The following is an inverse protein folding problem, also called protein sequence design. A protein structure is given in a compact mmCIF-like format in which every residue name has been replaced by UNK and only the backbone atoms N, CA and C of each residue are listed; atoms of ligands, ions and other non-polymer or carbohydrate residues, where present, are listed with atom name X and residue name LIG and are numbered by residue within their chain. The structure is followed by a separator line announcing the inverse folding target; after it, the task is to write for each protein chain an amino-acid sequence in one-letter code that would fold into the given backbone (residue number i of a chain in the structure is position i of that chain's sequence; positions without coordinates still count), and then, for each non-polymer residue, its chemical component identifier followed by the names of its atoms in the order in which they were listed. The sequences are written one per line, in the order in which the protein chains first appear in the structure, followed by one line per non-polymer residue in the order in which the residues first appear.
data_IF_891983890212
#
_entry.id   IF_891983890212
#
_cell.length_a   1.000
_cell.length_b   1.000
_cell.length_c   1.000
_cell.angle_alpha   90.00
_cell.angle_beta   90.00
_cell.angle_gamma   90.00
#
_symmetry.space_group_name_H-M   'P 1'
#
loop_
_entity.id
_entity.type
_entity.pdbx_description
1 polymer ?
#
# COMPACT_ATOMS: atom_id res chain seq x y z
N UNK A 1 -61.46 42.45 13.89
CA UNK A 1 -59.91 42.98 14.66
C UNK A 1 -59.61 41.55 14.94
N UNK A 2 -58.05 41.26 14.63
CA UNK A 2 -57.26 39.96 14.68
C UNK A 2 -56.39 40.82 15.36
N UNK A 3 -55.50 40.39 16.44
CA UNK A 3 -54.43 40.65 17.34
C UNK A 3 -53.14 39.51 15.73
N UNK A 4 -51.99 40.47 15.83
CA UNK A 4 -51.09 39.80 15.48
C UNK A 4 -49.86 39.29 16.30
N UNK A 5 -49.75 37.93 16.59
CA UNK A 5 -48.28 37.41 17.28
C UNK A 5 -47.17 37.21 16.41
N UNK A 6 -46.49 38.34 16.39
CA UNK A 6 -44.92 38.57 16.14
C UNK A 6 -44.90 37.04 16.73
N UNK A 7 -43.68 36.05 16.62
CA UNK A 7 -42.58 35.44 16.83
C UNK A 7 -41.55 35.78 16.13
N UNK A 8 -40.37 35.82 17.14
CA UNK A 8 -39.13 36.31 16.79
C UNK A 8 -38.78 35.31 16.55
N UNK A 9 -37.91 34.29 16.00
CA UNK A 9 -37.07 33.08 15.69
C UNK A 9 -35.50 33.74 15.54
N UNK A 10 -34.94 33.64 16.47
CA UNK A 10 -34.05 34.40 16.99
C UNK A 10 -32.86 32.41 16.00
N UNK A 11 -32.34 32.95 14.58
CA UNK A 11 -31.40 32.04 14.28
C UNK A 11 -30.27 32.01 15.05
N UNK A 12 -29.86 30.57 15.44
CA UNK A 12 -28.53 30.10 16.18
C UNK A 12 -27.81 29.59 14.65
N UNK A 13 -26.72 30.60 14.72
CA UNK A 13 -25.75 30.13 13.62
C UNK A 13 -25.13 29.01 14.65
N UNK A 14 -24.71 27.81 13.58
CA UNK A 14 -24.17 26.77 13.66
C UNK A 14 -22.41 27.71 13.79
N UNK A 15 -21.93 26.77 15.01
CA UNK A 15 -21.28 27.16 15.49
C UNK A 15 -19.67 26.27 14.61
N UNK A 16 -18.86 27.08 14.56
CA UNK A 16 -17.69 27.00 14.12
C UNK A 16 -17.00 25.52 14.60
N UNK A 17 -16.79 24.01 13.82
CA UNK A 17 -15.99 22.95 14.20
C UNK A 17 -14.75 23.29 14.00
N UNK A 18 -14.06 23.61 15.12
CA UNK A 18 -12.55 23.68 15.38
C UNK A 18 -12.23 22.34 14.94
N UNK A 19 -11.08 22.69 14.18
CA UNK A 19 -10.20 21.43 13.65
C UNK A 19 -9.89 20.60 15.22
N UNK A 20 -9.76 19.62 15.10
CA UNK A 20 -9.13 18.75 15.91
C UNK A 20 -7.79 18.47 16.00
N UNK A 21 -7.11 19.48 15.92
CA UNK A 21 -5.27 19.46 16.09
C UNK A 21 -5.37 18.60 17.61
N UNK A 22 -4.97 16.92 16.40
CA UNK A 22 -4.16 15.89 17.45
C UNK A 22 -2.66 16.66 17.83
N UNK A 23 -2.76 17.14 19.16
CA UNK A 23 -1.09 17.69 19.49
C UNK A 23 -0.63 16.25 20.16
N UNK A 24 0.33 15.59 19.04
CA UNK A 24 1.03 14.69 19.25
C UNK A 24 2.46 15.76 19.58
N UNK A 25 3.11 15.48 20.77
CA UNK A 25 4.18 15.45 21.77
C UNK A 25 4.81 15.21 20.69
N UNK A 26 5.36 15.70 19.71
CA UNK A 26 6.92 14.87 18.72
C UNK A 26 7.90 16.18 18.85
N UNK A 27 9.28 15.94 19.21
CA UNK A 27 10.39 16.46 18.36
C UNK A 27 9.68 17.23 17.05
N UNK A 28 9.56 17.84 16.34
CA UNK A 28 9.77 18.19 15.04
C UNK A 28 10.55 17.57 14.26
N UNK A 29 10.70 16.31 13.56
CA UNK A 29 11.16 15.73 12.74
C UNK A 29 10.72 16.42 11.25
N UNK A 30 11.55 17.14 10.85
CA UNK A 30 11.21 17.54 9.68
C UNK A 30 10.91 16.39 8.38
N UNK A 31 10.02 15.99 8.19
CA UNK A 31 9.50 15.09 7.01
C UNK A 31 9.73 15.43 5.82
N UNK A 32 11.05 15.03 5.10
CA UNK A 32 11.32 14.94 4.06
C UNK A 32 10.40 14.87 2.89
N UNK A 33 10.24 15.20 1.87
CA UNK A 33 9.28 15.18 1.13
C UNK A 33 10.08 13.84 0.57
N UNK A 34 9.05 12.94 -0.27
CA UNK A 34 9.93 11.35 -1.00
C UNK A 34 11.07 11.68 -1.98
N UNK A 35 10.71 12.55 -2.51
CA UNK A 35 11.93 13.37 -3.55
C UNK A 35 13.06 12.88 -2.98
N UNK A 36 13.07 13.79 -1.99
CA UNK A 36 14.41 14.12 -1.21
C UNK A 36 14.77 12.77 -0.32
N UNK A 37 13.92 12.28 0.14
CA UNK A 37 14.06 10.76 0.72
C UNK A 37 15.03 9.69 -0.53
N UNK A 38 14.35 10.24 -1.75
CA UNK A 38 15.01 9.23 -3.05
C UNK A 38 16.26 9.43 -3.56
N UNK A 39 16.65 11.07 -3.46
CA UNK A 39 17.91 11.53 -3.70
C UNK A 39 19.19 10.73 -3.91
N UNK A 40 19.48 9.09 -3.02
CA UNK A 40 20.20 8.67 -3.37
C UNK A 40 20.31 8.00 -5.24
N UNK A 41 19.35 7.78 -5.04
CA UNK A 41 18.67 6.86 -5.93
C UNK A 41 17.95 7.37 -7.55
N UNK A 42 18.16 8.60 -7.39
CA UNK A 42 17.55 9.60 -8.49
C UNK A 42 18.16 9.00 -9.62
N UNK A 43 19.01 8.93 -10.30
CA UNK A 43 19.89 8.53 -11.09
C UNK A 43 19.39 7.01 -11.72
N UNK A 44 19.54 6.21 -10.57
CA UNK A 44 18.76 5.10 -10.85
C UNK A 44 16.99 5.06 -11.37
N UNK A 45 16.27 5.90 -10.94
CA UNK A 45 15.37 5.24 -11.39
C UNK A 45 15.29 6.04 -12.90
N UNK A 46 16.22 7.24 -13.56
CA UNK A 46 16.10 7.17 -14.91
C UNK A 46 15.96 5.92 -15.93
N UNK A 47 17.09 5.52 -15.26
CA UNK A 47 17.96 4.11 -15.61
C UNK A 47 16.64 3.30 -15.52
N UNK A 48 16.07 3.10 -14.49
CA UNK A 48 14.95 2.18 -14.19
C UNK A 48 13.50 2.08 -15.05
N UNK A 49 13.30 3.24 -15.46
CA UNK A 49 12.56 3.86 -16.70
C UNK A 49 12.75 3.38 -17.56
N UNK A 50 14.12 3.20 -18.60
CA UNK A 50 14.70 2.65 -19.35
C UNK A 50 14.15 1.28 -19.60
N UNK A 51 15.01 0.66 -18.80
CA UNK A 51 14.84 -0.34 -18.56
C UNK A 51 13.16 -0.87 -18.63
N UNK A 52 12.53 -0.33 -18.25
CA UNK A 52 10.74 -0.52 -18.12
C UNK A 52 10.84 0.02 -19.58
N UNK A 53 10.44 0.86 -20.01
CA UNK A 53 10.04 0.95 -21.41
C UNK A 53 10.93 0.11 -22.61
N UNK A 54 12.01 -0.26 -22.41
CA UNK A 54 12.52 -1.58 -23.40
C UNK A 54 11.89 -2.90 -23.09
N UNK A 55 12.07 -2.92 -21.39
CA UNK A 55 11.26 -4.81 -21.74
C UNK A 55 9.80 -4.66 -21.93
N UNK A 56 9.08 -3.86 -21.61
CA UNK A 56 7.88 -4.21 -22.27
C UNK A 56 7.35 -3.81 -23.41
N UNK A 57 8.42 -3.50 -24.17
CA UNK A 57 8.25 -3.59 -25.48
C UNK A 57 7.45 -4.69 -26.52
N UNK A 58 6.11 -4.66 -27.19
CA UNK A 58 5.90 -5.95 -27.87
C UNK A 58 5.54 -5.64 -29.46
N UNK A 59 5.41 -6.78 -29.72
CA UNK A 59 4.80 -6.46 -31.36
C UNK A 59 3.72 -6.97 -31.19
N UNK A 60 2.89 -6.86 -30.13
CA UNK A 60 1.21 -6.95 -30.14
C UNK A 60 0.66 -5.68 -29.75
N UNK A 61 0.58 -4.48 -30.24
CA UNK A 61 -0.10 -3.11 -30.27
C UNK A 61 -0.95 -2.92 -28.82
N UNK A 62 -1.68 -4.02 -28.70
CA UNK A 62 -2.97 -3.69 -27.50
C UNK A 62 -1.66 -3.75 -25.80
N UNK A 63 -0.93 -4.90 -25.81
CA UNK A 63 0.17 -4.69 -25.04
C UNK A 63 0.90 -3.77 -24.64
N UNK A 64 1.33 -2.96 -25.63
CA UNK A 64 2.16 -2.04 -25.75
C UNK A 64 1.17 -0.31 -25.26
N UNK A 65 0.17 -0.69 -25.89
CA UNK A 65 -1.03 0.73 -25.20
C UNK A 65 -1.45 0.29 -23.83
N UNK A 66 -2.06 -0.68 -23.58
CA UNK A 66 -2.38 -1.05 -21.86
C UNK A 66 -0.76 -0.75 -20.91
N UNK A 67 0.12 -1.51 -21.48
CA UNK A 67 1.54 -1.08 -20.69
C UNK A 67 1.61 0.48 -20.38
N UNK A 68 1.71 1.10 -21.76
CA UNK A 68 2.37 2.57 -21.47
C UNK A 68 1.06 3.35 -20.73
N UNK A 69 -0.26 2.80 -20.81
CA UNK A 69 -1.12 3.53 -20.34
C UNK A 69 -0.95 3.49 -18.27
N UNK A 70 -0.65 1.94 -18.04
CA UNK A 70 -0.55 1.91 -16.50
C UNK A 70 0.86 2.50 -16.05
N UNK A 71 1.74 2.62 -16.78
CA UNK A 71 3.57 2.73 -16.48
C UNK A 71 2.94 5.04 -15.96
N UNK A 72 2.41 5.14 -17.34
CA UNK A 72 1.89 6.60 -17.39
C UNK A 72 0.93 7.04 -16.18
N UNK A 73 0.39 6.33 -16.12
CA UNK A 73 -0.62 6.33 -14.28
C UNK A 73 0.04 6.40 -13.35
N UNK A 74 1.49 6.61 -13.40
CA UNK A 74 2.93 6.53 -12.81
C UNK A 74 2.49 5.91 -11.17
N UNK A 75 3.57 6.24 -10.09
CA UNK A 75 3.41 5.81 -8.96
C UNK A 75 4.35 6.06 -8.24
N UNK A 76 4.73 6.08 -6.94
CA UNK A 76 5.52 6.24 -5.87
C UNK A 76 6.72 4.80 -5.79
N UNK A 77 6.23 4.18 -6.81
CA UNK A 77 7.79 2.86 -6.74
C UNK A 77 8.41 2.63 -5.48
N UNK A 78 7.82 2.67 -4.51
CA UNK A 78 8.25 2.32 -3.28
C UNK A 78 9.06 1.01 -3.12
N UNK A 79 8.22 -0.11 -3.86
CA UNK A 79 9.27 -1.14 -3.74
C UNK A 79 10.29 -1.34 -4.90
N UNK A 80 10.74 -0.93 -6.04
CA UNK A 80 11.60 -0.84 -6.75
C UNK A 80 12.74 0.42 -5.81
N UNK A 81 12.64 1.07 -5.45
CA UNK A 81 13.20 1.93 -4.64
C UNK A 81 13.64 1.32 -3.40
N UNK A 82 13.11 0.42 -2.39
CA UNK A 82 13.89 -0.52 -1.61
C UNK A 82 14.81 -0.76 -2.07
N UNK A 83 14.43 -2.17 -3.41
CA UNK A 83 15.44 -2.96 -3.70
C UNK A 83 16.51 -2.20 -3.96
N UNK A 84 16.89 -1.15 -4.84
CA UNK A 84 17.51 -0.03 -5.09
C UNK A 84 18.51 0.40 -3.78
N UNK A 85 17.65 0.72 -2.99
CA UNK A 85 18.29 1.76 -1.93
C UNK A 85 19.33 0.84 -0.74
N UNK A 86 18.73 -0.72 -0.94
CA UNK A 86 19.05 -1.85 0.18
C UNK A 86 20.22 -1.87 -0.94
N UNK A 87 20.34 -2.38 -2.01
CA UNK A 87 21.66 -2.33 -2.43
C UNK A 87 22.58 -1.89 -2.84
N UNK A 88 22.45 -0.64 -2.72
CA UNK A 88 23.17 0.40 -2.37
C UNK A 88 24.17 0.61 -1.54
N UNK A 89 22.85 0.77 0.01
CA UNK A 89 23.52 0.91 1.13
C UNK A 89 24.58 -0.37 1.81
N UNK A 90 24.00 -2.00 1.44
CA UNK A 90 25.04 -2.82 1.58
C UNK A 90 25.90 -2.88 0.70
N UNK A 91 26.57 -2.52 -0.61
CA UNK A 91 27.56 -2.49 -1.54
C UNK A 91 28.34 -0.74 -1.19
N UNK A 92 28.09 0.08 -0.02
CA UNK A 92 28.63 0.89 0.26
C UNK A 92 28.90 2.18 -1.26
N UNK A 93 27.31 2.17 -1.58
CA UNK A 93 27.12 3.62 -2.75
C UNK A 93 27.37 2.72 -3.80
N UNK A 94 28.05 1.59 -4.33
CA UNK A 94 28.49 1.49 -5.25
C UNK A 94 27.21 0.49 -6.53
N UNK A 95 27.24 0.64 -7.61
CA UNK A 95 26.12 -0.12 -8.16
C UNK A 95 26.92 -1.22 -8.43
N UNK A 96 25.32 -2.01 -8.34
CA UNK A 96 25.44 -3.39 -8.43
C UNK A 96 24.70 -4.11 -9.89
N UNK A 97 25.52 -5.14 -10.41
CA UNK A 97 24.62 -5.39 -11.68
C UNK A 97 23.44 -6.05 -11.26
N UNK A 98 22.63 -5.92 -12.90
CA UNK A 98 20.96 -6.69 -12.59
C UNK A 98 20.20 -5.89 -11.25
N UNK A 99 20.39 -4.56 -10.79
CA UNK A 99 19.66 -3.93 -9.98
C UNK A 99 18.73 -3.31 -10.57
N UNK A 100 19.04 -2.38 -11.81
CA UNK A 100 18.03 -2.13 -12.38
C UNK A 100 16.97 -2.95 -12.88
N UNK A 101 17.22 -4.17 -13.15
CA UNK A 101 16.45 -5.25 -14.00
C UNK A 101 15.62 -6.13 -13.00
N UNK A 102 16.06 -5.97 -11.75
CA UNK A 102 15.42 -6.55 -10.75
C UNK A 102 14.12 -5.73 -10.02
N UNK A 103 14.54 -3.96 -9.79
CA UNK A 103 13.59 -3.40 -9.67
C UNK A 103 12.88 -3.23 -10.65
N UNK A 104 12.76 -3.66 -12.06
CA UNK A 104 12.15 -3.48 -13.02
C UNK A 104 11.21 -5.03 -12.93
N UNK A 105 12.09 -6.05 -12.49
CA UNK A 105 10.92 -7.60 -12.30
C UNK A 105 9.72 -7.03 -11.00
N UNK A 106 10.41 -6.42 -10.26
CA UNK A 106 9.34 -6.15 -8.79
C UNK A 106 8.36 -5.25 -9.56
N UNK A 107 8.47 -3.95 -10.25
CA UNK A 107 7.52 -3.17 -10.16
C UNK A 107 6.96 -3.70 -11.46
N UNK A 108 7.09 -5.07 -12.39
CA UNK A 108 5.96 -5.40 -13.23
C UNK A 108 4.80 -6.55 -12.54
N UNK A 109 5.63 -7.56 -11.49
CA UNK A 109 5.04 -8.34 -10.34
C UNK A 109 3.93 -7.32 -9.88
N UNK A 110 4.11 -6.35 -9.31
CA UNK A 110 3.26 -5.39 -8.45
C UNK A 110 2.15 -5.01 -9.31
N UNK A 111 2.67 -4.44 -10.84
CA UNK A 111 1.31 -4.10 -11.80
C UNK A 111 0.89 -5.23 -12.22
N UNK A 112 0.75 -6.12 -12.11
CA UNK A 112 0.60 -7.28 -12.85
C UNK A 112 -0.24 -7.74 -11.68
N UNK A 113 -0.25 -7.38 -10.68
CA UNK A 113 -1.00 -7.90 -9.67
C UNK A 113 -2.36 -6.89 -9.66
N UNK A 114 -2.19 -5.76 -9.83
CA UNK A 114 -3.15 -4.46 -9.74
C UNK A 114 -3.72 -4.83 -10.92
N UNK A 115 -3.57 -4.70 -11.80
CA UNK A 115 -4.28 -5.23 -13.25
C UNK A 115 -5.23 -6.45 -12.81
N UNK A 116 -5.02 -7.67 -12.11
CA UNK A 116 -5.67 -8.71 -11.61
C UNK A 116 -6.92 -8.28 -10.77
N UNK A 117 -6.05 -7.02 -9.84
CA UNK A 117 -6.91 -7.01 -8.29
C UNK A 117 -8.13 -5.81 -9.31
N UNK A 118 -8.05 -5.25 -9.79
CA UNK A 118 -9.04 -4.44 -10.39
C UNK A 118 -10.03 -4.78 -11.05
N UNK A 119 -9.50 -5.69 -11.81
CA UNK A 119 -10.81 -6.79 -12.31
C UNK A 119 -11.60 -8.05 -10.89
N UNK A 120 -10.63 -8.06 -9.99
CA UNK A 120 -11.60 -9.09 -8.80
C UNK A 120 -12.48 -8.19 -7.83
N UNK A 121 -11.66 -7.22 -8.27
CA UNK A 121 -11.98 -6.06 -6.97
C UNK A 121 -13.61 -4.87 -7.95
N UNK A 122 -14.02 -5.00 -8.98
CA UNK A 122 -14.64 -4.49 -10.33
C UNK A 122 -14.33 -2.88 -10.21
N UNK A 123 -13.14 -2.81 -10.02
CA UNK A 123 -12.69 -1.06 -9.60
C UNK A 123 -12.77 -0.50 -10.59
N UNK A 124 -12.93 0.87 -10.90
CA UNK A 124 -13.55 1.41 -11.85
C UNK A 124 -12.51 2.91 -12.18
N UNK A 125 -11.80 3.26 -10.83
CA UNK A 125 -10.94 4.16 -10.98
C UNK A 125 -9.60 3.67 -9.98
N UNK A 126 -8.60 4.27 -10.31
CA UNK A 126 -7.38 4.26 -9.66
C UNK A 126 -6.46 5.47 -10.00
N UNK A 127 -6.30 5.92 -8.64
CA UNK A 127 -5.37 7.28 -8.98
C UNK A 127 -5.93 8.05 -9.90
N UNK A 128 -7.48 8.87 -9.49
CA UNK A 128 -7.95 9.47 -10.29
C UNK A 128 -8.09 9.58 -11.48
N UNK A 129 -7.94 8.33 -12.39
CA UNK A 129 -7.89 7.76 -13.61
C UNK A 129 -8.78 6.22 -13.34
N UNK A 130 -9.29 6.02 -14.86
CA UNK A 130 -10.61 4.92 -15.00
C UNK A 130 -8.63 3.89 -15.18
N UNK A 131 -9.36 2.90 -14.33
CA UNK A 131 -8.83 1.26 -14.42
C UNK A 131 -8.52 0.78 -15.78
N UNK A 132 -7.70 -0.34 -15.86
CA UNK A 132 -7.39 -0.76 -17.17
C UNK A 132 -8.74 -1.46 -17.71
N UNK A 133 -9.01 -2.18 -16.50
CA UNK A 133 -10.53 -3.10 -16.71
C UNK A 133 -11.57 -2.09 -17.42
N UNK A 134 -11.24 -1.39 -16.83
CA UNK A 134 -12.64 -0.35 -17.31
C UNK A 134 -12.75 0.54 -18.53
N UNK A 135 -11.14 0.74 -18.91
CA UNK A 135 -11.01 1.52 -19.89
C UNK A 135 -10.78 0.85 -21.67
N UNK A 136 -10.49 -0.97 -21.45
CA UNK A 136 -10.06 -2.05 -22.06
C UNK A 136 -11.01 -2.96 -22.23
N UNK A 137 -11.50 -3.55 -21.07
CA UNK A 137 -12.12 -4.33 -20.82
C UNK A 137 -11.29 -5.72 -20.14
N UNK A 138 -12.13 -6.21 -19.00
CA UNK A 138 -11.15 -7.38 -17.98
C UNK A 138 -10.69 -7.78 -18.79
N UNK A 139 -10.96 -8.77 -19.90
CA UNK A 139 -10.16 -9.83 -20.63
C UNK A 139 -8.50 -9.24 -21.22
N UNK A 140 -8.85 -7.56 -21.48
CA UNK A 140 -7.46 -7.23 -21.71
C UNK A 140 -6.89 -6.69 -20.87
N UNK A 141 -6.94 -6.68 -19.71
CA UNK A 141 -6.47 -6.34 -17.98
C UNK A 141 -5.87 -7.56 -17.91
N UNK A 142 -6.79 -8.59 -17.32
CA UNK A 142 -5.84 -9.83 -16.92
C UNK A 142 -4.94 -10.35 -18.04
N UNK A 143 -5.00 -10.54 -19.30
CA UNK A 143 -4.33 -11.37 -20.64
C UNK A 143 -2.98 -9.99 -20.43
N UNK A 144 -3.17 -8.94 -20.06
CA UNK A 144 -1.83 -7.58 -19.87
C UNK A 144 -1.11 -8.24 -18.61
N UNK A 145 -1.78 -8.20 -17.85
CA UNK A 145 -0.97 -8.73 -16.33
C UNK A 145 -0.37 -9.78 -16.49
N UNK A 146 -0.91 -11.02 -17.16
CA UNK A 146 -0.25 -12.26 -17.32
C UNK A 146 1.59 -12.11 -18.43
N UNK A 147 1.05 -11.45 -19.33
CA UNK A 147 1.90 -11.05 -19.72
C UNK A 147 3.56 -10.29 -19.09
N UNK A 148 2.58 -9.23 -18.23
CA UNK A 148 3.95 -8.69 -17.11
C UNK A 148 4.30 -9.58 -16.48
N UNK A 149 3.83 -10.50 -15.35
CA UNK A 149 4.33 -12.04 -15.12
C UNK A 149 4.98 -12.69 -15.98
N UNK A 150 4.82 -13.37 -16.88
CA UNK A 150 5.62 -13.86 -17.56
C UNK A 150 7.05 -13.13 -18.17
N UNK A 151 7.05 -11.57 -18.55
CA UNK A 151 7.98 -10.84 -18.75
C UNK A 151 8.96 -11.20 -17.49
N UNK A 152 8.56 -10.54 -16.37
CA UNK A 152 9.10 -11.02 -15.52
C UNK A 152 9.80 -11.78 -14.61
N UNK A 153 9.34 -12.83 -15.01
CA UNK A 153 10.06 -14.67 -14.95
C UNK A 153 11.22 -14.33 -15.97
N UNK A 154 10.93 -14.28 -17.37
CA UNK A 154 12.04 -13.65 -18.01
C UNK A 154 13.24 -13.25 -17.50
N UNK A 155 13.24 -12.06 -17.22
CA UNK A 155 13.76 -11.03 -16.80
C UNK A 155 14.59 -11.44 -15.17
N UNK A 156 14.17 -12.48 -14.54
CA UNK A 156 14.24 -12.97 -13.27
C UNK A 156 15.25 -14.05 -13.37
N UNK A 157 15.79 -14.62 -14.73
CA UNK A 157 16.95 -15.69 -14.98
C UNK A 157 18.13 -14.40 -15.32
N UNK A 158 18.49 -13.95 -15.87
CA UNK A 158 18.95 -12.58 -16.37
C UNK A 158 20.54 -12.90 -15.29
N UNK A 159 20.05 -12.56 -13.97
CA UNK A 159 21.35 -12.43 -12.59
C UNK A 159 22.09 -14.15 -12.99
N UNK A 160 21.67 -15.15 -13.12
CA UNK A 160 21.83 -15.86 -12.83
C UNK A 160 22.01 -16.62 -11.76
N UNK A 161 21.25 -16.46 -10.91
CA UNK A 161 21.37 -16.22 -9.55
C UNK A 161 20.21 -17.24 -8.90
N UNK A 162 20.15 -18.99 -9.14
CA UNK A 162 19.00 -19.58 -8.32
C UNK A 162 18.65 -18.81 -7.27
N UNK A 163 18.71 -17.94 -6.31
CA UNK A 163 18.36 -17.40 -4.88
C UNK A 163 17.82 -16.03 -5.45
N UNK A 164 17.40 -15.64 -6.75
CA UNK A 164 16.80 -14.71 -6.98
C UNK A 164 15.47 -15.11 -7.66
N UNK A 165 15.47 -16.26 -8.69
CA UNK A 165 14.37 -16.99 -8.83
C UNK A 165 13.40 -17.44 -7.78
N UNK A 166 14.34 -17.82 -6.38
CA UNK A 166 13.45 -18.70 -5.67
C UNK A 166 12.79 -17.53 -4.81
N UNK A 167 13.63 -16.18 -4.39
CA UNK A 167 12.32 -15.55 -3.94
C UNK A 167 11.84 -15.13 -4.70
N UNK A 168 11.97 -14.74 -5.64
CA UNK A 168 10.35 -14.21 -6.32
C UNK A 168 9.50 -15.51 -6.36
N UNK A 169 9.50 -16.71 -7.15
CA UNK A 169 9.01 -17.28 -6.96
C UNK A 169 7.93 -17.51 -5.82
N UNK A 170 8.78 -17.53 -5.10
CA UNK A 170 7.73 -17.87 -3.56
C UNK A 170 7.41 -16.70 -2.99
N UNK A 171 7.34 -15.64 -3.36
CA UNK A 171 6.87 -14.19 -3.30
C UNK A 171 5.72 -14.49 -3.95
N UNK A 172 5.78 -14.53 -5.60
CA UNK A 172 4.55 -14.81 -6.23
C UNK A 172 3.63 -15.47 -6.03
N UNK A 173 4.02 -16.73 -5.19
CA UNK A 173 3.26 -18.04 -4.77
C UNK A 173 2.46 -17.51 -3.83
N UNK A 174 3.32 -16.60 -2.42
CA UNK A 174 2.60 -16.39 -1.45
C UNK A 174 1.83 -14.68 -1.47
N UNK A 175 1.90 -14.44 -2.55
CA UNK A 175 0.78 -13.18 -3.13
C UNK A 175 -0.33 -13.54 -3.73
N UNK A 176 -0.63 -14.71 -4.46
CA UNK A 176 -1.59 -15.36 -4.56
C UNK A 176 -2.47 -15.74 -3.82
N UNK A 177 -1.59 -16.37 -2.75
CA UNK A 177 -2.32 -17.13 -1.78
C UNK A 177 -2.96 -16.28 -0.53
N UNK A 178 -2.62 -14.99 -0.86
CA UNK A 178 -3.05 -13.60 0.07
C UNK A 178 -4.32 -13.16 -0.35
N UNK A 179 -4.20 -13.08 -1.69
CA UNK A 179 -5.31 -12.94 -2.64
C UNK A 179 -6.61 -13.91 -2.52
N UNK A 180 -6.39 -14.75 -2.39
CA UNK A 180 -7.51 -15.90 -2.30
C UNK A 180 -7.73 -15.59 -0.68
N UNK A 181 -7.00 -15.41 0.26
CA UNK A 181 -7.38 -15.94 2.14
C UNK A 181 -8.56 -14.69 1.81
N UNK A 182 -7.80 -13.40 1.19
CA UNK A 182 -8.70 -12.07 1.29
C UNK A 182 -10.15 -12.38 0.56
N UNK A 183 -10.28 -13.10 -0.49
CA UNK A 183 -11.23 -13.32 -0.85
C UNK A 183 -12.05 -13.60 0.07
N UNK A 184 -11.82 -15.03 0.65
CA UNK A 184 -12.04 -16.02 1.75
C UNK A 184 -12.64 -14.87 3.08
N UNK A 185 -11.57 -13.60 3.56
CA UNK A 185 -12.53 -13.06 4.70
C UNK A 185 -13.23 -12.00 4.00
N UNK A 186 -13.71 -11.91 2.51
CA UNK A 186 -14.73 -10.75 2.66
C UNK A 186 -15.89 -11.11 2.95
N UNK A 187 -16.83 -9.67 3.85
CA UNK A 187 -17.88 -9.74 4.11
C UNK A 187 -18.13 -11.36 5.20
N UNK A 188 -16.84 -11.15 5.98
CA UNK A 188 -16.99 -12.18 7.29
C UNK A 188 -16.19 -11.18 8.63
N UNK A 189 -17.57 -11.00 9.46
CA UNK A 189 -17.32 -9.91 10.80
C UNK A 189 -16.41 -11.12 11.62
N UNK A 190 -16.59 -12.33 11.19
CA UNK A 190 -15.40 -13.00 12.54
C UNK A 190 -14.02 -12.99 12.36
N UNK A 191 -13.30 -12.18 11.29
CA UNK A 191 -12.04 -12.46 10.96
C UNK A 191 -11.38 -11.39 11.67
N UNK A 192 -10.39 -12.40 12.48
CA UNK A 192 -9.56 -11.33 13.85
C UNK A 192 -8.67 -10.80 13.20
N UNK A 193 -7.51 -9.98 14.10
CA UNK A 193 -6.55 -9.38 13.92
C UNK A 193 -5.23 -9.68 13.53
N UNK A 194 -5.19 -11.30 13.85
CA UNK A 194 -4.20 -12.36 13.47
C UNK A 194 -4.56 -13.06 11.87
N UNK A 195 -5.51 -12.99 11.32
CA UNK A 195 -5.85 -13.33 9.90
C UNK A 195 -5.64 -12.02 9.35
N UNK A 196 -6.30 -11.05 9.97
CA UNK A 196 -6.43 -9.57 8.75
C UNK A 196 -4.76 -9.80 8.43
N UNK A 197 -3.52 -9.41 9.79
CA UNK A 197 -2.47 -9.18 9.87
C UNK A 197 -1.66 -10.19 8.32
N UNK A 198 -2.29 -11.67 8.66
CA UNK A 198 -1.80 -12.89 7.51
C UNK A 198 -2.01 -12.23 6.10
N UNK A 199 -3.49 -11.63 6.01
CA UNK A 199 -3.62 -11.32 4.84
C UNK A 199 -2.63 -10.08 4.01
N UNK A 200 -2.24 -9.21 4.99
CA UNK A 200 -1.47 -7.74 4.43
C UNK A 200 -0.35 -8.61 4.74
N UNK A 201 0.72 -8.99 5.01
CA UNK A 201 1.76 -9.84 4.75
C UNK A 201 1.80 -10.62 3.58
N UNK A 202 0.95 -11.52 3.65
CA UNK A 202 0.89 -12.24 1.93
C UNK A 202 0.91 -11.51 0.67
N UNK A 203 -0.73 -10.71 1.20
CA UNK A 203 -0.71 -10.24 -0.57
C UNK A 203 0.22 -8.59 -0.73
N UNK A 204 0.36 -7.61 0.36
CA UNK A 204 0.88 -6.68 0.45
C UNK A 204 2.69 -6.49 0.67
N UNK A 205 3.08 -7.04 1.91
CA UNK A 205 4.32 -6.74 2.57
C UNK A 205 5.23 -8.05 2.37
N UNK A 206 4.95 -8.93 1.41
CA UNK A 206 5.60 -10.39 0.47
C UNK A 206 6.55 -9.96 -0.27
N UNK A 207 5.78 -8.47 -1.30
CA UNK A 207 6.47 -8.10 -2.28
C UNK A 207 7.47 -7.19 -1.70
N UNK A 208 7.39 -6.40 -0.79
CA UNK A 208 8.73 -5.62 0.07
C UNK A 208 9.52 -6.46 0.61
N UNK A 209 9.07 -7.63 1.11
CA UNK A 209 10.00 -8.64 2.06
C UNK A 209 10.94 -8.89 0.48
N UNK A 210 10.19 -9.54 -0.19
CA UNK A 210 11.28 -9.74 -1.34
C UNK A 210 12.36 -9.09 -2.04
N UNK A 211 11.89 -7.69 -2.54
CA UNK A 211 12.57 -6.29 -3.05
C UNK A 211 13.62 -6.31 -2.35
N UNK A 212 13.48 -6.30 -1.19
CA UNK A 212 14.81 -5.51 -0.05
C UNK A 212 15.77 -6.61 0.28
N UNK A 213 15.08 -8.12 0.39
CA UNK A 213 16.58 -9.25 0.55
C UNK A 213 16.86 -9.30 -1.52
N UNK A 214 16.10 -9.00 -2.52
CA UNK A 214 17.18 -8.99 -3.84
C UNK A 214 18.07 -8.18 -3.62
N UNK A 215 17.72 -6.21 -2.76
CA UNK A 215 18.53 -5.41 -3.07
C UNK A 215 20.09 -6.29 -2.29
N UNK A 216 20.02 -7.19 -1.18
CA UNK A 216 20.84 -7.45 -0.22
C UNK A 216 21.74 -9.01 -1.28
N UNK A 217 20.76 -9.66 -1.61
CA UNK A 217 21.58 -10.55 -2.82
C UNK A 217 22.86 -10.00 -3.62
N UNK A 218 22.00 -8.79 -4.55
CA UNK A 218 22.49 -7.91 -5.63
C UNK A 218 24.24 -7.54 -5.04
N UNK A 219 23.91 -7.10 -3.74
CA UNK A 219 25.06 -6.47 -3.26
C UNK A 219 26.12 -7.41 -2.62
N UNK A 220 25.80 -8.61 -2.96
CA UNK A 220 26.67 -9.92 -2.53
C UNK A 220 26.56 -9.71 -0.86
N UNK A 221 25.37 -9.19 0.05
CA UNK A 221 25.38 -9.47 1.90
C UNK A 221 25.44 -10.82 2.36
N UNK A 222 25.95 -10.77 3.28
CA UNK A 222 26.07 -11.91 4.12
C UNK A 222 24.63 -12.40 4.65
N UNK A 223 24.49 -13.73 4.90
CA UNK A 223 23.37 -14.47 5.05
C UNK A 223 22.34 -13.77 6.45
N UNK A 224 23.33 -13.00 7.19
CA UNK A 224 22.35 -12.19 8.19
C UNK A 224 22.30 -10.92 7.49
N UNK A 225 22.75 -10.34 6.66
CA UNK A 225 22.13 -8.85 6.45
C UNK A 225 21.06 -9.21 5.51
N UNK A 226 21.15 -10.24 4.54
CA UNK A 226 19.94 -10.50 3.82
C UNK A 226 18.88 -11.14 4.59
N UNK A 227 18.82 -12.05 5.77
CA UNK A 227 17.29 -11.69 6.34
C UNK A 227 17.32 -10.99 7.31
N UNK A 228 18.04 -9.80 7.79
CA UNK A 228 17.77 -8.34 8.43
C UNK A 228 16.78 -7.17 7.22
N UNK A 229 17.29 -7.42 5.70
CA UNK A 229 17.18 -7.07 4.57
C UNK A 229 15.38 -7.38 4.33
N UNK A 230 15.46 -8.68 4.64
CA UNK A 230 14.18 -9.56 4.25
C UNK A 230 12.95 -9.22 5.58
N UNK A 231 13.76 -9.17 6.73
CA UNK A 231 12.89 -8.64 7.94
C UNK A 231 12.46 -6.84 7.96
N UNK A 232 13.54 -6.24 7.63
CA UNK A 232 12.88 -5.02 7.00
C UNK A 232 11.84 -4.60 6.27
N UNK A 233 12.20 -5.18 5.11
CA UNK A 233 10.97 -5.45 3.75
C UNK A 233 9.55 -5.31 4.46
N UNK A 234 9.34 -6.93 5.12
CA UNK A 234 8.30 -7.13 6.14
C UNK A 234 7.94 -6.21 6.97
N UNK A 235 8.23 -5.50 7.40
CA UNK A 235 8.13 -4.77 8.67
C UNK A 235 7.78 -3.66 8.27
N UNK A 236 8.35 -2.89 7.26
CA UNK A 236 7.89 -1.58 6.59
C UNK A 236 6.41 -1.86 5.44
N UNK A 237 6.60 -2.82 4.89
CA UNK A 237 5.32 -3.39 4.36
C UNK A 237 4.21 -3.42 4.76
N UNK A 238 4.02 -3.98 6.05
CA UNK A 238 3.49 -4.47 6.60
C UNK A 238 2.50 -2.69 7.41
N UNK A 239 3.60 -2.09 8.10
CA UNK A 239 3.02 -0.68 8.27
C UNK A 239 3.11 0.22 7.35
N UNK A 240 3.41 -0.02 6.14
CA UNK A 240 2.68 0.86 5.08
C UNK A 240 1.03 0.32 4.48
N UNK A 241 0.48 -1.09 4.42
CA UNK A 241 -0.66 -1.21 4.05
C UNK A 241 -1.62 -0.63 5.55
N UNK A 242 -1.23 -0.72 6.92
CA UNK A 242 -1.82 -0.46 8.10
C UNK A 242 -1.98 1.02 8.01
N UNK A 243 -1.25 1.35 7.13
CA UNK A 243 -1.23 3.26 7.29
C UNK A 243 -2.55 3.41 6.01
N UNK A 244 -2.55 2.54 4.93
CA UNK A 244 -3.29 2.50 3.89
C UNK A 244 -4.75 2.66 4.14
N UNK A 245 -5.03 1.52 4.96
CA UNK A 245 -6.14 1.03 5.70
C UNK A 245 -6.67 1.94 6.75
N UNK A 246 -5.93 2.66 7.25
CA UNK A 246 -6.11 3.87 8.31
C UNK A 246 -6.49 5.52 7.58
N UNK A 247 -6.04 5.27 6.23
CA UNK A 247 -6.26 6.45 5.30
C UNK A 247 -7.61 6.31 4.86
N UNK A 248 -8.18 5.50 4.28
CA UNK A 248 -9.16 5.25 3.72
C UNK A 248 -10.44 5.80 4.75
N UNK A 249 -9.95 5.80 5.97
CA UNK A 249 -11.24 6.25 7.03
C UNK A 249 -10.90 7.71 7.53
N UNK A 250 -9.43 8.51 6.83
CA UNK A 250 -9.45 9.59 7.47
C UNK A 250 -9.43 10.85 6.08
N UNK A 251 -9.05 10.70 5.23
CA UNK A 251 -8.88 11.51 3.75
C UNK A 251 -9.80 11.69 3.46
N UNK A 252 -9.74 12.94 2.63
CA UNK A 252 -10.92 13.68 2.19
C UNK A 252 -11.43 12.80 0.63
N UNK A 253 -12.37 12.43 -0.04
CA UNK A 253 -12.34 12.07 -0.99
C UNK A 253 -11.63 12.71 -2.13
N UNK A 254 -11.32 14.33 -2.42
CA UNK A 254 -10.04 14.74 -3.10
C UNK A 254 -9.36 14.87 -3.58
N UNK A 255 -8.36 14.24 -1.95
CA UNK A 255 -7.10 13.63 -2.00
C UNK A 255 -6.20 12.40 -2.69
N UNK A 256 -7.42 11.58 -2.15
CA UNK A 256 -6.92 10.04 -2.43
C UNK A 256 -7.13 9.69 -3.88
N UNK A 257 -8.12 10.41 -4.45
CA UNK A 257 -8.39 9.90 -5.95
C UNK A 257 -9.30 8.47 -5.60
N UNK A 258 -9.81 8.26 -4.57
CA UNK A 258 -10.52 6.99 -4.25
C UNK A 258 -11.59 7.65 -3.11
N UNK A 259 -12.83 7.31 -2.95
CA UNK A 259 -14.28 7.70 -2.32
C UNK A 259 -13.35 6.97 -0.73
N UNK A 260 -13.66 7.49 0.22
CA UNK A 260 -13.60 7.58 1.47
C UNK A 260 -14.23 5.81 2.25
N UNK A 261 -13.57 5.24 2.69
CA UNK A 261 -14.30 4.01 2.94
C UNK A 261 -14.96 3.06 1.93
N UNK A 262 -13.76 2.81 0.81
CA UNK A 262 -13.96 1.99 -0.21
C UNK A 262 -13.91 0.16 0.40
N UNK A 263 -12.73 0.45 1.62
CA UNK A 263 -12.51 -1.19 2.04
C UNK A 263 -13.72 -1.88 2.62
N UNK A 264 -14.63 -0.88 3.36
CA UNK A 264 -16.19 -0.97 3.56
C UNK A 264 -17.11 -1.31 2.76
N UNK A 265 -17.09 -0.54 1.98
CA UNK A 265 -18.05 -0.67 1.07
C UNK A 265 -17.69 -2.24 -0.21
N UNK A 266 -16.48 -2.63 -0.15
CA UNK A 266 -16.07 -4.07 -0.66
C UNK A 266 -16.34 -5.04 0.30
N UNK A 267 -16.73 -4.64 1.77
CA UNK A 267 -16.67 -6.17 2.66
C UNK A 267 -15.22 -6.17 3.42
N UNK A 268 -14.54 -5.63 3.07
CA UNK A 268 -13.00 -5.81 3.17
C UNK A 268 -13.28 -5.45 4.95
N UNK A 269 -12.79 -6.31 5.90
CA UNK A 269 -12.47 -6.42 7.49
C UNK A 269 -10.77 -6.10 7.72
N UNK A 270 -11.07 -4.60 7.84
CA UNK A 270 -9.84 -3.72 8.05
C UNK A 270 -9.53 -3.57 9.37
N UNK A 271 -8.25 -2.96 10.07
CA UNK A 271 -8.07 -3.69 11.50
C UNK A 271 -9.39 -2.33 12.76
N UNK A 272 -9.50 -0.90 11.76
CA UNK A 272 -10.22 -0.09 12.18
C UNK A 272 -11.61 -0.66 12.73
N UNK A 273 -12.09 -1.61 11.64
CA UNK A 273 -13.37 -2.58 11.25
C UNK A 273 -13.38 -3.19 12.78
N UNK A 274 -12.35 -4.33 12.49
CA UNK A 274 -12.04 -4.99 13.31
C UNK A 274 -12.28 -4.43 15.09
N UNK A 275 -11.33 -3.59 15.12
CA UNK A 275 -10.97 -2.72 17.02
C UNK A 275 -12.48 -2.81 16.97
N UNK A 276 -13.69 -1.73 15.77
CA UNK A 276 -14.61 -1.79 16.69
C UNK A 276 -15.53 -2.92 16.81
N UNK A 277 -15.13 -4.22 16.07
CA UNK A 277 -16.38 -5.20 16.35
C UNK A 277 -15.57 -6.18 17.79
N UNK A 278 -14.55 -5.41 18.23
CA UNK A 278 -13.71 -6.08 19.72
C UNK A 278 -14.68 -5.30 20.79
N UNK A 279 -14.30 -4.15 20.34
CA UNK A 279 -14.19 -2.83 21.17
C UNK A 279 -15.13 -1.93 21.23
N UNK A 280 -16.57 -1.72 20.16
CA UNK A 280 -17.01 -0.85 20.12
C UNK A 280 -18.58 -0.99 21.65
N UNK A 281 -19.29 -0.13 21.33
CA UNK A 281 -20.54 -0.88 21.73
C UNK A 281 -21.31 -1.44 21.33
N UNK A 282 -22.43 -2.00 21.52
CA UNK A 282 -23.42 -3.02 21.73
C UNK A 282 -23.87 -2.50 19.50
N UNK A 283 -24.24 -1.30 19.75
CA UNK A 283 -24.90 -0.69 18.92
C UNK A 283 -24.31 -0.80 17.28
N UNK A 284 -22.71 -0.23 18.11
CA UNK A 284 -21.87 -0.45 16.96
C UNK A 284 -21.24 -1.54 16.32
N UNK A 285 -21.10 -2.42 17.32
CA UNK A 285 -21.15 -3.73 16.57
C UNK A 285 -21.88 -4.47 15.86
N UNK A 286 -23.12 -4.32 16.04
CA UNK A 286 -24.26 -4.77 15.03
C UNK A 286 -24.15 -4.00 13.76
N UNK A 287 -23.86 -3.09 13.77
CA UNK A 287 -23.74 -1.94 12.52
C UNK A 287 -22.84 -2.52 11.63
N UNK A 288 -21.74 -2.43 12.06
CA UNK A 288 -20.78 -2.87 11.54
C UNK A 288 -20.63 -4.37 10.85
N UNK A 289 -21.07 -5.16 12.30
CA UNK A 289 -21.53 -6.42 11.53
C UNK A 289 -22.10 -6.59 10.31
N UNK A 290 -23.42 -6.04 10.69
CA UNK A 290 -24.18 -5.94 9.25
C UNK A 290 -23.97 -5.52 7.79
N UNK A 291 -23.07 -4.25 8.05
CA UNK A 291 -22.64 -3.53 6.80
C UNK A 291 -21.67 -4.83 6.16
N UNK A 292 -20.62 -5.08 6.99
CA UNK A 292 -19.66 -6.14 6.46
C UNK A 292 -20.57 -6.98 5.69
N UNK A 293 -21.62 -8.04 6.34
CA UNK A 293 -22.11 -8.70 5.50
C UNK A 293 -23.38 -8.80 4.65
N UNK A 294 -23.80 -7.19 4.73
CA UNK A 294 -24.66 -6.99 3.83
C UNK A 294 -24.00 -6.59 2.08
N UNK A 295 -22.95 -6.30 2.18
CA UNK A 295 -22.05 -5.84 0.55
C UNK A 295 -23.01 -5.39 -0.24
N UNK A 296 -21.93 -4.50 -0.89
CA UNK A 296 -22.24 -3.47 -1.79
C UNK A 296 -23.19 -2.47 -1.98
N UNK A 297 -24.69 -2.61 -1.02
CA UNK A 297 -26.08 -1.45 -0.48
C UNK A 297 -25.45 -1.01 0.23
N UNK A 298 -24.62 -0.35 0.85
CA UNK A 298 -24.60 0.31 2.29
C UNK A 298 -25.54 1.54 2.17
N UNK A 299 -26.17 1.64 3.09
CA UNK A 299 -27.00 3.43 3.33
C UNK A 299 -25.80 3.95 3.36
N UNK A 300 -25.86 5.44 2.42
CA UNK A 300 -25.02 6.52 3.03
C UNK A 300 -25.18 7.15 4.79
N UNK A 301 -26.06 6.87 4.95
CA UNK A 301 -26.14 7.16 6.42
C UNK A 301 -25.64 6.39 7.43
N UNK A 302 -25.98 4.47 6.81
CA UNK A 302 -25.22 3.41 7.35
C UNK A 302 -24.06 4.08 7.72
N UNK A 303 -23.59 4.03 6.63
CA UNK A 303 -21.58 4.62 6.18
C UNK A 303 -21.54 6.05 6.42
N UNK A 304 -21.70 7.11 6.50
CA UNK A 304 -21.70 7.57 7.77
C UNK A 304 -21.26 7.61 9.18
N UNK A 305 -22.53 6.78 9.63
CA UNK A 305 -22.34 6.14 11.25
C UNK A 305 -20.81 5.60 11.66
N UNK A 306 -20.74 4.57 10.63
CA UNK A 306 -20.05 3.52 10.68
C UNK A 306 -18.47 4.70 10.89
N UNK A 307 -18.61 6.07 9.90
CA UNK A 307 -17.39 6.51 9.82
C UNK A 307 -17.25 6.80 10.35
N UNK A 308 -18.30 7.54 11.17
CA UNK A 308 -18.69 8.95 12.79
C UNK A 308 -17.44 7.46 13.94
N UNK A 309 -18.42 6.48 14.13
CA UNK A 309 -17.64 5.43 15.09
C UNK A 309 -16.02 5.06 14.85
N UNK A 310 -16.06 4.70 13.71
CA UNK A 310 -14.28 4.49 13.44
C UNK A 310 -13.14 5.71 13.95
N UNK A 311 -13.92 6.90 13.62
CA UNK A 311 -13.26 8.01 14.46
C UNK A 311 -13.14 8.01 15.96
N UNK A 312 -14.21 7.97 16.37
CA UNK A 312 -14.67 8.23 17.91
C UNK A 312 -14.03 7.43 18.54
N UNK A 313 -13.82 6.24 18.45
CA UNK A 313 -13.75 4.85 19.29
C UNK A 313 -12.24 4.63 19.35
N UNK A 314 -11.34 5.05 18.70
CA UNK A 314 -9.50 5.14 18.98
C UNK A 314 -9.30 4.04 18.43
N UNK A 315 -9.92 3.33 17.23
CA UNK A 315 -9.60 2.42 16.23
C UNK A 315 -8.54 2.81 15.01
N UNK A 316 -8.58 4.28 14.98
CA UNK A 316 -7.47 5.08 14.31
C UNK A 316 -6.19 5.02 14.81
N UNK A 317 -6.48 5.38 16.36
CA UNK A 317 -5.19 5.39 16.86
C UNK A 317 -4.53 4.55 17.40
N UNK A 318 -5.69 3.09 17.32
CA UNK A 318 -4.49 1.86 17.63
C UNK A 318 -3.92 1.09 16.23
N UNK A 319 -5.07 1.41 15.40
CA UNK A 319 -4.47 1.21 13.82
C UNK A 319 -3.02 1.83 13.53
N UNK A 320 -2.50 3.27 13.80
CA UNK A 320 -1.72 3.82 13.66
C UNK A 320 -0.64 3.74 14.76
N UNK A 321 -0.75 2.78 16.17
CA UNK A 321 -0.03 2.06 16.88
C UNK A 321 0.53 1.47 16.40
N UNK A 322 0.05 0.46 16.00
CA UNK A 322 0.11 -0.64 15.60
C UNK A 322 1.11 -0.73 13.90
N UNK A 323 0.51 0.58 13.03
CA UNK A 323 1.66 0.79 11.80
C UNK A 323 2.98 1.30 12.33
N UNK A 324 3.08 2.11 13.97
CA UNK A 324 4.17 2.16 14.19
C UNK A 324 5.14 1.32 15.07
N UNK A 325 4.39 0.11 14.97
CA UNK A 325 5.30 -0.84 15.88
C UNK A 325 5.96 -1.95 15.20
N UNK A 326 5.17 -1.77 13.83
CA UNK A 326 6.03 -2.22 12.63
C UNK A 326 6.98 -1.58 12.22
N UNK A 327 6.88 -0.21 11.75
CA UNK A 327 7.98 0.60 11.33
C UNK A 327 9.44 0.22 12.47
N UNK A 328 9.04 0.52 13.65
CA UNK A 328 9.74 0.65 14.93
C UNK A 328 11.29 -0.32 14.79
N UNK A 329 9.64 -1.69 14.45
CA UNK A 329 10.23 -3.05 14.60
C UNK A 329 11.26 -3.00 12.95
N UNK A 330 10.85 -2.54 12.00
CA UNK A 330 11.81 -1.94 10.76
C UNK A 330 13.04 -1.51 10.62
N UNK A 331 13.02 -0.47 11.57
CA UNK A 331 14.26 0.38 11.52
C UNK A 331 15.26 -0.67 12.77
N UNK A 332 14.59 -1.36 13.82
CA UNK A 332 15.53 -2.45 14.35
C UNK A 332 16.15 -3.39 13.29
N UNK A 333 16.17 -3.74 12.46
CA UNK A 333 16.48 -4.65 11.19
C UNK A 333 17.41 -4.11 10.31
N UNK A 334 17.46 -3.18 10.40
CA UNK A 334 18.67 -2.37 9.68
C UNK A 334 19.57 -1.19 10.26
N UNK A 335 19.54 -1.37 12.00
CA UNK A 335 20.32 -0.65 12.73
C UNK A 335 22.05 -0.80 12.57
N UNK A 336 22.35 -2.12 12.28
CA UNK A 336 23.72 -2.78 11.50
C UNK A 336 24.09 -2.39 10.31
N UNK A 337 23.36 -2.24 9.13
CA UNK A 337 23.80 -1.69 8.00
C UNK A 337 24.77 -0.56 8.18
N UNK A 338 25.28 -0.69 6.97
CA UNK A 338 26.62 0.62 6.44
C UNK A 338 25.89 2.51 7.23
N UNK A 339 26.46 2.71 7.52
CA UNK A 339 26.11 4.20 7.56
C UNK A 339 26.90 5.09 6.48
N UNK A 340 25.61 5.24 5.72
CA UNK A 340 25.81 5.74 4.91
C UNK A 340 24.38 6.59 4.06
N UNK A 341 24.26 7.57 2.81
CA UNK A 341 23.21 8.30 2.36
C UNK A 341 21.86 7.07 1.97
N UNK A 342 22.01 5.56 1.84
CA UNK A 342 21.27 4.86 1.14
C UNK A 342 20.73 4.39 2.16
N UNK A 343 21.34 4.13 3.32
CA UNK A 343 20.67 3.66 4.96
C UNK A 343 19.99 4.88 5.66
N UNK A 344 20.52 6.09 5.52
CA UNK A 344 19.90 7.04 6.11
C UNK A 344 18.35 7.51 5.24
N UNK A 345 18.10 7.05 4.22
CA UNK A 345 16.83 7.37 3.38
C UNK A 345 16.15 5.82 3.72
N UNK A 346 16.59 4.29 3.82
CA UNK A 346 15.44 3.57 4.20
C UNK A 346 15.20 4.14 5.46
N UNK A 347 15.86 4.61 6.38
CA UNK A 347 15.37 4.99 7.83
C UNK A 347 14.21 6.33 7.57
N UNK A 348 14.71 6.90 6.69
CA UNK A 348 14.07 7.89 6.35
C UNK A 348 12.38 7.66 6.19
N UNK A 349 12.06 6.95 5.42
CA UNK A 349 11.00 5.97 4.56
C UNK A 349 10.47 5.17 5.79
N UNK A 350 10.57 4.84 6.81
CA UNK A 350 9.85 4.71 7.77
C UNK A 350 9.03 5.61 8.16
N UNK A 351 10.16 6.86 8.76
CA UNK A 351 9.34 7.86 9.15
C UNK A 351 8.31 8.85 8.20
N UNK A 352 8.30 8.16 6.96
CA UNK A 352 7.72 8.80 5.73
C UNK A 352 6.18 7.87 6.02
N UNK A 353 6.50 6.81 5.91
CA UNK A 353 5.03 5.70 5.39
C UNK A 353 4.32 6.13 7.12
N UNK A 354 4.74 6.32 7.85
CA UNK A 354 3.55 6.73 8.98
C UNK A 354 3.15 8.15 8.97
N UNK A 355 3.55 9.15 7.88
CA UNK A 355 3.34 10.43 8.34
C UNK A 355 2.46 10.66 6.71
N UNK A 356 2.70 10.22 5.89
CA UNK A 356 1.62 10.58 5.13
C UNK A 356 0.51 10.44 4.95
N UNK A 357 0.08 11.77 3.96
CA UNK A 357 -1.43 11.75 4.18
C UNK A 357 -2.42 11.22 2.62
N UNK A 358 -1.38 10.39 1.71
CA UNK A 358 -2.11 9.69 0.47
C UNK A 358 -1.34 8.75 0.30
#
# INVERSE_FOLDING_TARGET
MKPQFKSTFKLIHPGEAKPIIISCMTSTVKINELSQILAPIALDFKGLDEVIRLRLASKVALIDQISSYIIQAGGKRVRPALLMLVAKALANGQATPHTLEMAAVVEFIHTATLLHDDVVDESTLRRGRETANAAFGNAASVLVGDFLYSRAFQMMVGPNDLRVMQILSDATNTIAEGEVLQLLNMNDPEVDEASYLQVIRYKTAKLFEASTELGAILANASAAQREQAAAFGRHIGTAFQLMDDLLDYTANAAQMGKNAGDDLREGKPTLPLIYLLENGSNEERLLVRAAIEQNQDLPDDVFAQILGAVQSSGALEYTQTAAKREADLALECIQDFPANESTTALRDLCSYSLARQT
#
